data_IF_127762266190
#
_entry.id   IF_127762266190
#
_cell.length_a   1.000
_cell.length_b   1.000
_cell.length_c   1.000
_cell.angle_alpha   90.00
_cell.angle_beta   90.00
_cell.angle_gamma   90.00
#
_symmetry.space_group_name_H-M   'P 1'
#
loop_
_entity.id
_entity.type
_entity.pdbx_description
1 polymer ?
#
# COMPACT_ATOMS: atom_id res chain seq x y z
N UNK A 1 -72.59 9.41 14.99
CA UNK A 1 -71.26 10.41 14.43
C UNK A 1 -70.09 10.19 15.04
N UNK A 2 -69.33 9.44 14.70
CA UNK A 2 -68.32 9.70 13.65
C UNK A 2 -67.04 11.06 14.29
N UNK A 3 -65.92 10.44 14.52
CA UNK A 3 -65.17 9.23 14.20
C UNK A 3 -63.25 9.19 14.52
N UNK A 4 -62.95 8.20 14.50
CA UNK A 4 -61.90 8.25 14.95
C UNK A 4 -60.92 8.72 14.40
N UNK A 5 -60.23 8.71 13.75
CA UNK A 5 -58.70 9.46 13.13
C UNK A 5 -57.59 9.65 14.01
N UNK A 6 -56.64 8.94 13.92
CA UNK A 6 -55.17 9.18 14.49
C UNK A 6 -54.60 9.03 13.39
N UNK A 7 -53.98 10.41 13.19
CA UNK A 7 -52.62 10.71 11.95
C UNK A 7 -50.83 10.94 12.91
N UNK A 8 -50.79 10.17 12.25
CA UNK A 8 -49.50 10.15 12.78
C UNK A 8 -48.26 11.15 11.69
N UNK A 9 -48.40 12.21 12.05
CA UNK A 9 -47.36 13.16 11.43
C UNK A 9 -45.62 13.06 11.83
N UNK A 10 -45.42 12.20 11.77
CA UNK A 10 -43.77 12.14 11.37
C UNK A 10 -43.23 13.01 10.35
N UNK A 11 -43.82 14.07 10.17
CA UNK A 11 -43.46 15.00 9.17
C UNK A 11 -42.69 16.19 9.00
N UNK A 12 -42.94 17.11 9.95
CA UNK A 12 -42.84 18.60 10.81
C UNK A 12 -41.24 18.35 11.94
N UNK A 13 -40.77 17.11 12.08
CA UNK A 13 -38.99 17.13 12.87
C UNK A 13 -38.19 17.11 11.73
N UNK A 14 -38.24 18.50 11.16
CA UNK A 14 -36.58 19.15 10.73
C UNK A 14 -36.03 18.72 9.97
N UNK A 15 -36.29 19.26 8.75
CA UNK A 15 -35.17 19.13 7.60
C UNK A 15 -33.86 19.44 7.74
N UNK A 16 -32.90 18.87 8.70
CA UNK A 16 -31.95 18.85 9.31
C UNK A 16 -30.93 17.73 9.56
N UNK A 17 -30.91 17.29 8.64
CA UNK A 17 -29.65 15.90 8.15
C UNK A 17 -29.41 15.73 7.26
N UNK A 18 -29.44 16.42 5.62
CA UNK A 18 -28.91 16.59 4.49
C UNK A 18 -27.98 17.33 4.08
N UNK A 19 -26.91 17.25 5.39
CA UNK A 19 -25.58 17.51 4.68
C UNK A 19 -24.98 16.75 4.07
N UNK A 20 -25.18 16.57 3.32
CA UNK A 20 -24.41 15.50 2.39
C UNK A 20 -23.26 16.74 1.87
N UNK A 21 -22.34 16.62 2.86
CA UNK A 21 -20.93 17.15 2.99
C UNK A 21 -20.38 16.93 1.68
N UNK A 22 -20.80 17.25 0.43
CA UNK A 22 -19.48 17.13 -0.62
C UNK A 22 -18.35 17.50 -0.30
N UNK A 23 -17.32 16.43 0.02
CA UNK A 23 -16.01 17.03 1.02
C UNK A 23 -15.58 17.63 -0.61
N UNK A 24 -14.99 18.42 -0.05
CA UNK A 24 -14.47 19.92 -1.56
C UNK A 24 -13.74 19.05 -2.76
N UNK A 25 -14.62 18.77 -3.92
CA UNK A 25 -13.74 17.92 -4.63
C UNK A 25 -12.72 18.72 -4.98
N UNK A 26 -11.23 17.88 -4.58
CA UNK A 26 -9.97 18.85 -4.47
C UNK A 26 -9.65 18.90 -5.73
N UNK A 27 -9.85 19.97 -6.68
CA UNK A 27 -9.19 20.76 -8.19
C UNK A 27 -7.44 20.44 -7.66
N UNK A 28 -7.07 19.49 -7.35
CA UNK A 28 -5.49 18.84 -7.56
C UNK A 28 -5.52 18.29 -8.87
N UNK A 29 -4.85 19.01 -9.75
CA UNK A 29 -4.52 18.30 -11.18
C UNK A 29 -4.23 16.50 -10.89
N UNK A 30 -5.43 15.69 -11.71
CA UNK A 30 -5.06 14.55 -12.10
C UNK A 30 -3.78 14.83 -12.33
N UNK A 31 -3.07 13.86 -11.63
CA UNK A 31 -1.81 13.38 -12.19
C UNK A 31 -2.04 12.43 -13.62
N UNK A 32 -1.15 12.75 -14.65
CA UNK A 32 -0.83 11.91 -15.70
C UNK A 32 -0.93 10.86 -15.52
N UNK A 33 -1.23 9.63 -16.00
CA UNK A 33 -1.35 8.37 -16.48
C UNK A 33 -0.32 7.78 -17.10
N UNK A 34 0.87 7.32 -16.47
CA UNK A 34 2.27 6.72 -16.99
C UNK A 34 2.19 5.49 -17.01
N UNK A 35 2.43 4.64 -18.45
CA UNK A 35 2.40 3.65 -19.04
C UNK A 35 2.94 3.59 -20.03
N UNK A 36 3.33 1.87 -19.95
CA UNK A 36 4.18 1.80 -21.09
C UNK A 36 3.43 1.27 -22.51
N UNK A 37 4.06 1.27 -23.63
CA UNK A 37 3.33 1.04 -24.97
C UNK A 37 2.43 -0.04 -24.71
N UNK A 38 2.74 -1.19 -23.45
CA UNK A 38 2.03 -2.29 -23.46
C UNK A 38 0.98 -2.37 -22.29
N UNK A 39 0.52 -0.69 -22.15
CA UNK A 39 -0.75 -0.89 -21.49
C UNK A 39 -0.14 -1.13 -19.87
N UNK A 40 1.64 -1.43 -19.55
CA UNK A 40 1.97 -1.81 -17.92
C UNK A 40 2.36 -0.78 -16.97
N UNK A 41 2.47 -0.51 -15.90
CA UNK A 41 3.08 0.40 -14.98
C UNK A 41 3.86 -0.48 -14.05
N UNK A 42 5.57 0.85 -14.88
CA UNK A 42 6.66 0.48 -13.91
C UNK A 42 6.69 1.35 -12.51
N UNK A 43 7.08 0.54 -11.91
CA UNK A 43 8.02 1.05 -10.59
C UNK A 43 8.91 0.02 -10.12
N UNK A 44 9.53 1.41 -9.22
CA UNK A 44 10.85 0.64 -8.07
C UNK A 44 10.39 0.54 -6.38
N UNK A 45 10.59 -0.40 -5.69
CA UNK A 45 10.76 -0.36 -4.09
C UNK A 45 11.63 -0.71 -3.75
N UNK A 46 12.12 0.16 -2.64
CA UNK A 46 13.48 -0.46 -1.82
C UNK A 46 12.80 -0.08 -0.69
N UNK A 47 13.39 -1.29 -0.21
CA UNK A 47 13.84 -1.99 1.29
C UNK A 47 15.03 -2.08 1.90
N UNK A 48 15.15 -1.49 3.34
CA UNK A 48 16.90 -2.16 3.44
C UNK A 48 17.59 -2.30 2.54
N UNK A 49 18.21 -3.26 2.25
CA UNK A 49 19.23 -3.99 0.83
C UNK A 49 18.40 -4.15 -0.03
N UNK A 50 16.93 -4.15 0.20
CA UNK A 50 16.21 -5.49 -0.60
C UNK A 50 15.57 -4.23 -2.20
N UNK A 51 15.56 -4.36 -3.15
CA UNK A 51 15.30 -3.69 -4.31
C UNK A 51 14.29 -4.66 -5.08
N UNK A 52 12.81 -4.30 -5.28
CA UNK A 52 11.75 -4.65 -6.37
C UNK A 52 11.74 -3.74 -7.37
N UNK A 53 11.66 -4.53 -8.46
CA UNK A 53 11.12 -3.83 -9.90
C UNK A 53 10.47 -4.39 -10.29
N UNK A 54 8.97 -3.39 -10.26
CA UNK A 54 7.23 -4.21 -10.38
C UNK A 54 6.58 -3.58 -11.65
N UNK A 55 6.09 -4.34 -12.51
CA UNK A 55 6.02 -4.13 -13.54
C UNK A 55 4.09 -4.81 -13.23
N UNK A 56 2.93 -4.03 -13.17
CA UNK A 56 2.05 -3.83 -13.07
C UNK A 56 1.06 -3.98 -14.36
N UNK A 57 -0.18 -4.51 -14.74
CA UNK A 57 -0.80 -4.82 -15.40
C UNK A 57 -2.41 -5.37 -15.42
N UNK A 58 -3.48 -4.68 -16.13
CA UNK A 58 -4.33 -5.19 -15.65
C UNK A 58 -4.94 -6.57 -15.99
N UNK A 59 -5.02 -7.16 -15.19
CA UNK A 59 -5.32 -9.03 -15.34
C UNK A 59 -5.76 -9.49 -14.26
N UNK A 60 -5.77 -10.71 -13.79
CA UNK A 60 -6.35 -11.82 -13.52
C UNK A 60 -6.33 -11.68 -11.67
N UNK A 61 -5.31 -11.37 -11.12
CA UNK A 61 -4.49 -11.06 -10.10
C UNK A 61 -3.52 -11.79 -9.70
N UNK A 62 -2.80 -12.27 -10.54
CA UNK A 62 -1.44 -13.55 -10.49
C UNK A 62 -0.35 -11.96 -9.75
N UNK A 63 0.45 -13.03 -9.14
CA UNK A 63 1.39 -12.16 -8.74
C UNK A 63 2.33 -13.28 -8.79
N UNK A 64 3.81 -12.81 -9.86
CA UNK A 64 4.86 -13.81 -10.27
C UNK A 64 6.08 -12.80 -9.72
N UNK A 65 6.49 -13.75 -9.15
CA UNK A 65 8.06 -13.13 -8.22
C UNK A 65 9.28 -14.12 -8.70
N UNK A 66 9.99 -13.29 -9.29
CA UNK A 66 11.30 -13.92 -9.73
C UNK A 66 11.40 -15.07 -10.79
N UNK A 67 9.94 -15.02 -11.33
CA UNK A 67 9.27 -16.09 -12.34
C UNK A 67 8.79 -17.29 -11.45
N UNK A 68 8.59 -17.15 -10.24
CA UNK A 68 7.67 -18.52 -9.50
C UNK A 68 6.62 -17.44 -8.85
N UNK A 69 5.71 -18.45 -8.84
CA UNK A 69 4.41 -18.07 -7.63
C UNK A 69 5.08 -17.39 -6.44
N UNK A 70 4.12 -16.71 -6.19
CA UNK A 70 3.58 -15.61 -4.85
C UNK A 70 4.03 -16.36 -3.44
N UNK A 71 3.09 -18.07 -3.63
CA UNK A 71 3.14 -18.69 -2.78
C UNK A 71 4.25 -19.70 -2.35
N UNK A 72 5.44 -20.06 -3.49
CA UNK A 72 6.10 -20.75 -3.51
C UNK A 72 7.51 -19.75 -2.96
N UNK A 73 7.27 -18.42 -3.18
CA UNK A 73 8.65 -17.53 -3.17
C UNK A 73 8.57 -16.97 -1.41
N UNK A 74 7.23 -16.78 -0.87
CA UNK A 74 7.11 -16.39 0.12
C UNK A 74 6.73 -17.51 0.64
N UNK A 75 7.06 -18.30 1.44
CA UNK A 75 6.23 -19.67 2.48
C UNK A 75 5.61 -19.01 3.60
N UNK A 76 5.81 -17.98 4.14
CA UNK A 76 5.13 -17.32 4.94
C UNK A 76 4.15 -16.83 5.17
N UNK A 77 2.84 -17.39 5.51
CA UNK A 77 1.35 -16.22 4.84
C UNK A 77 1.33 -14.39 5.17
N UNK A 78 2.20 -14.56 6.41
CA UNK A 78 2.62 -13.03 6.77
C UNK A 78 2.93 -12.15 6.05
N UNK A 79 3.95 -12.51 4.78
CA UNK A 79 4.50 -11.85 3.57
C UNK A 79 3.46 -11.31 2.30
N UNK A 80 2.76 -13.10 2.45
CA UNK A 80 1.89 -12.64 1.04
C UNK A 80 1.01 -11.32 1.52
N UNK A 81 -0.10 -11.55 2.91
CA UNK A 81 -0.73 -10.27 2.97
C UNK A 81 -0.18 -8.76 2.92
N UNK A 82 1.12 -8.63 3.16
CA UNK A 82 1.78 -7.16 3.29
C UNK A 82 1.95 -7.06 1.79
N UNK A 83 1.72 -7.94 0.88
CA UNK A 83 2.16 -7.87 -0.49
C UNK A 83 0.36 -7.32 -0.68
N UNK A 84 -0.48 -8.02 -0.69
CA UNK A 84 -1.57 -7.66 -0.83
C UNK A 84 -2.42 -6.68 -0.02
N UNK A 85 -1.87 -6.06 1.15
CA UNK A 85 -2.28 -4.85 1.99
C UNK A 85 -2.76 -3.54 0.98
N UNK A 86 -1.93 -3.21 -0.08
CA UNK A 86 -2.13 -1.52 -1.27
C UNK A 86 -3.37 -2.47 -2.19
N UNK A 87 -3.48 -3.51 -2.40
CA UNK A 87 -5.37 -3.67 -3.30
C UNK A 87 -6.41 -3.72 -2.11
N UNK A 88 -6.33 -4.43 -1.18
CA UNK A 88 -7.03 -4.51 0.36
C UNK A 88 -7.70 -2.92 0.47
N UNK A 89 -6.97 -2.30 0.49
CA UNK A 89 -6.93 -0.54 0.39
C UNK A 89 -7.90 0.18 -0.72
N UNK A 90 -7.64 -0.37 -1.83
CA UNK A 90 -7.68 0.11 -3.28
C UNK A 90 -9.05 -0.64 -3.69
N UNK A 91 -9.65 -1.46 -2.81
CA UNK A 91 -10.66 -2.57 -3.27
C UNK A 91 -10.52 -2.96 -4.89
N UNK A 92 -9.35 -3.16 -5.22
CA UNK A 92 -9.08 -3.35 -6.47
C UNK A 92 -8.04 -5.09 -6.56
N UNK A 93 -8.37 -5.90 -5.62
CA UNK A 93 -8.08 -7.24 -5.09
C UNK A 93 -8.80 -8.14 -6.73
N UNK A 94 -7.68 -8.97 -7.39
CA UNK A 94 -7.96 -9.72 -8.42
C UNK A 94 -8.11 -8.42 -9.36
N UNK A 95 -8.20 -7.60 -9.45
CA UNK A 95 -7.74 -6.15 -10.76
C UNK A 95 -6.81 -6.82 -11.81
N UNK A 96 -5.64 -6.78 -10.67
CA UNK A 96 -3.97 -6.80 -11.42
C UNK A 96 -3.04 -7.86 -11.53
N UNK A 97 -2.73 -8.15 -12.73
CA UNK A 97 -1.39 -9.12 -12.51
C UNK A 97 -0.28 -8.66 -12.48
N UNK A 98 0.72 -8.64 -11.51
CA UNK A 98 2.06 -8.09 -10.79
C UNK A 98 3.30 -9.52 -11.70
N UNK A 99 4.51 -8.66 -12.33
CA UNK A 99 5.39 -9.32 -12.43
C UNK A 99 6.16 -8.58 -12.00
N UNK A 100 7.29 -9.15 -10.42
CA UNK A 100 7.94 -8.56 -9.94
C UNK A 100 9.50 -9.39 -9.97
N UNK A 101 10.55 -8.50 -10.09
CA UNK A 101 11.67 -8.78 -10.12
C UNK A 101 12.59 -8.51 -9.00
N UNK A 102 12.81 -9.43 -7.91
CA UNK A 102 13.85 -8.33 -6.73
C UNK A 102 14.47 -9.08 -6.58
N UNK A 103 15.70 -8.20 -5.88
CA UNK A 103 16.83 -8.71 -5.51
C UNK A 103 17.53 -8.02 -4.50
N UNK A 104 18.40 -8.54 -3.72
CA UNK A 104 19.25 -8.07 -2.40
C UNK A 104 18.25 -8.34 -0.99
N UNK A 105 18.83 -7.77 0.51
CA UNK A 105 17.61 -8.04 1.44
C UNK A 105 17.48 -10.10 1.78
N UNK A 106 17.02 -9.73 2.71
CA UNK A 106 16.48 -11.62 2.70
C UNK A 106 14.40 -11.04 2.53
N UNK A 107 14.01 -12.48 3.03
CA UNK A 107 12.81 -12.47 1.96
C UNK A 107 11.47 -11.32 2.97
N UNK A 108 11.80 -10.52 4.22
CA UNK A 108 10.77 -9.23 4.82
C UNK A 108 11.12 -8.63 4.36
N UNK A 109 12.33 -8.16 3.86
CA UNK A 109 12.66 -6.78 3.22
C UNK A 109 12.18 -6.67 1.55
N UNK A 110 12.51 -8.02 1.24
CA UNK A 110 11.79 -8.38 -0.56
C UNK A 110 10.24 -7.52 -0.65
N UNK A 111 9.77 -8.46 0.72
CA UNK A 111 7.91 -8.51 0.75
C UNK A 111 8.08 -6.51 0.74
N UNK A 112 8.28 -6.12 1.69
CA UNK A 112 8.11 -4.52 1.96
C UNK A 112 8.51 -4.21 0.82
N UNK A 113 9.61 -3.84 -0.04
CA UNK A 113 10.43 -3.48 -1.18
C UNK A 113 9.05 -3.66 -2.22
N UNK A 114 8.60 -4.87 -2.77
CA UNK A 114 7.35 -5.29 -3.54
C UNK A 114 6.54 -4.58 -3.45
N UNK A 115 5.65 -4.46 -1.83
CA UNK A 115 4.60 -3.70 -1.31
C UNK A 115 4.97 -2.42 -2.01
N UNK A 116 5.71 -1.74 -1.45
CA UNK A 116 6.28 -0.02 -2.13
C UNK A 116 6.11 -0.22 -3.69
N UNK A 117 6.68 -0.42 -3.93
CA UNK A 117 6.81 -1.01 -5.73
C UNK A 117 5.26 -1.08 -6.37
N UNK A 118 4.54 -2.09 -5.71
CA UNK A 118 3.09 -1.94 -6.04
C UNK A 118 1.74 -0.87 -6.33
N UNK A 119 2.11 -0.42 -4.73
CA UNK A 119 1.54 1.15 -4.57
C UNK A 119 2.21 2.13 -5.35
N UNK A 120 3.52 2.33 -5.81
CA UNK A 120 3.72 3.14 -6.50
C UNK A 120 3.14 2.98 -7.92
N UNK A 121 2.86 1.89 -8.54
CA UNK A 121 2.36 1.09 -9.86
C UNK A 121 1.15 1.22 -10.10
N UNK A 122 0.82 1.13 -8.86
CA UNK A 122 -1.12 1.65 -8.65
C UNK A 122 -1.25 3.03 -8.96
N UNK A 123 -0.22 4.01 -8.06
CA UNK A 123 -0.80 5.45 -8.92
C UNK A 123 0.00 5.94 -9.99
N UNK A 124 0.61 5.37 -10.22
CA UNK A 124 1.01 5.60 -11.57
C UNK A 124 0.27 4.87 -12.74
N UNK A 125 -0.62 3.99 -12.38
CA UNK A 125 -1.76 3.48 -13.15
C UNK A 125 -3.00 4.81 -13.06
N UNK A 126 -3.69 4.47 -12.10
CA UNK A 126 -4.71 5.47 -11.17
C UNK A 126 -4.07 6.14 -10.59
N UNK A 127 -4.03 7.49 -11.06
CA UNK A 127 -3.60 8.60 -10.40
C UNK A 127 -4.23 9.21 -9.51
N UNK A 128 -5.95 9.04 -9.95
CA UNK A 128 -6.79 9.40 -8.50
C UNK A 128 -6.91 8.92 -6.88
N UNK A 129 -6.18 7.43 -6.79
CA UNK A 129 -5.91 6.50 -6.29
C UNK A 129 -4.67 6.97 -5.14
N UNK A 130 -3.85 8.27 -5.36
CA UNK A 130 -2.95 8.29 -4.99
C UNK A 130 -2.90 9.17 -2.95
N UNK A 131 -4.42 9.98 -3.24
CA UNK A 131 -5.00 10.58 -2.29
C UNK A 131 -4.86 9.07 -1.00
N UNK A 132 -5.67 8.35 -1.63
CA UNK A 132 -5.86 7.28 -0.64
C UNK A 132 -4.75 6.31 -0.09
N UNK A 133 -3.90 5.86 -1.00
CA UNK A 133 -2.88 5.52 -1.09
C UNK A 133 -1.70 6.07 -0.46
N UNK A 134 -1.50 7.53 -0.09
CA UNK A 134 -0.49 8.32 0.34
C UNK A 134 -0.99 8.47 1.88
N UNK A 135 -2.62 8.76 2.11
CA UNK A 135 -2.83 8.59 3.69
C UNK A 135 -2.56 7.43 4.47
N UNK A 136 -2.84 5.92 4.03
CA UNK A 136 -2.63 4.90 3.95
C UNK A 136 -0.78 4.73 4.23
N UNK A 137 -0.24 5.75 4.14
CA UNK A 137 1.75 5.59 4.70
C UNK A 137 2.12 4.42 3.43
N UNK A 138 1.66 4.07 2.32
CA UNK A 138 2.46 3.05 1.39
C UNK A 138 2.99 3.76 0.35
N UNK A 139 2.86 4.95 0.12
CA UNK A 139 4.17 5.80 -0.53
C UNK A 139 5.29 6.33 -0.38
N UNK A 140 5.37 5.74 1.13
CA UNK A 140 6.47 6.73 2.12
C UNK A 140 7.39 5.69 1.79
N UNK A 141 8.58 5.42 1.97
CA UNK A 141 9.60 4.56 1.80
C UNK A 141 10.54 4.32 3.27
N UNK A 142 10.33 3.34 3.56
CA UNK A 142 10.45 3.05 5.12
C UNK A 142 12.56 2.90 4.79
N UNK A 143 13.05 4.22 5.56
CA UNK A 143 13.85 5.23 5.42
C UNK A 143 15.09 4.30 6.43
N UNK A 144 14.90 2.91 7.49
CA UNK A 144 15.26 2.19 8.41
C UNK A 144 16.40 1.33 7.51
N UNK A 145 17.91 1.50 7.59
CA UNK A 145 18.82 1.02 7.41
C UNK A 145 19.37 0.37 8.79
N UNK A 146 20.45 -0.80 8.60
CA UNK A 146 21.10 -1.37 9.91
C UNK A 146 22.20 -0.40 10.09
N UNK A 147 22.27 0.11 11.33
CA UNK A 147 23.41 0.64 11.68
C UNK A 147 24.92 -0.23 11.54
N UNK A 148 25.66 1.08 10.99
CA UNK A 148 27.06 0.02 11.53
C UNK A 148 27.92 -0.25 12.80
N UNK A 149 28.71 -0.97 12.78
CA UNK A 149 29.40 -1.51 13.97
C UNK A 149 30.34 0.00 13.97
N UNK A 150 30.06 0.52 15.47
CA UNK A 150 31.08 1.74 15.70
C UNK A 150 31.97 1.09 16.82
N UNK A 151 33.49 1.66 16.78
CA UNK A 151 34.58 1.35 17.18
C UNK A 151 34.58 1.22 18.66
N UNK A 152 34.86 0.34 19.79
CA UNK A 152 34.91 0.28 20.99
C UNK A 152 33.49 -0.39 21.11
N UNK A 153 32.70 -0.67 20.88
CA UNK A 153 31.16 -1.89 20.50
C UNK A 153 30.96 -2.70 20.26
N UNK A 154 30.37 -4.17 21.25
CA UNK A 154 30.20 -5.62 20.41
C UNK A 154 29.30 -5.18 19.08
N UNK A 155 28.38 -4.56 18.95
CA UNK A 155 27.48 -3.94 18.24
C UNK A 155 27.21 -2.21 17.83
N UNK A 156 25.93 -2.11 16.65
CA UNK A 156 25.70 -0.56 16.43
C UNK A 156 25.54 0.21 17.93
N UNK A 157 24.82 -0.33 19.20
CA UNK A 157 24.79 0.54 20.22
C UNK A 157 25.24 -0.59 21.49
N UNK A 158 25.24 -1.85 21.55
CA UNK A 158 25.64 -2.83 22.72
C UNK A 158 27.43 -2.64 22.87
N UNK A 159 27.50 -2.01 24.23
CA UNK A 159 28.81 -1.98 24.69
C UNK A 159 29.23 -3.05 25.32
N UNK A 160 30.29 -3.08 25.80
CA UNK A 160 30.86 -4.29 26.52
C UNK A 160 30.81 -3.63 28.05
N UNK A 161 30.28 -4.99 29.21
CA UNK A 161 30.38 -4.26 30.47
C UNK A 161 31.21 -3.77 31.13
N UNK A 162 31.54 -1.93 31.80
CA UNK A 162 32.10 -1.66 32.91
C UNK A 162 32.62 -1.76 33.96
N UNK A 163 33.49 -1.93 34.42
CA UNK A 163 34.05 -1.84 35.51
C UNK A 163 34.48 -0.27 36.14
N UNK A 164 34.38 -0.30 37.05
CA UNK A 164 34.16 1.05 37.92
C UNK A 164 34.95 1.20 39.13
N UNK A 165 35.96 0.42 38.96
CA UNK A 165 36.63 0.26 40.37
C UNK A 165 37.70 1.25 40.43
#
# INVERSE_FOLDING_TARGET
MADEQTMTDLKDLGGAVEGTVAAPVSITPLREKIVDKQGRAYATGRRKDAVARVWLKPGTGKITINGRDQETYFARPTLRLVINQPFGLTDRVGSYDIVATVKGGGLSGQAGAVLHGVAQALTRFEPALRGVVKTAGFLTRDSRTVERKKYGKAKARRSFQFSKR
#
